data_IF_269478049065
#
_entry.id   IF_269478049065
#
_cell.length_a   1.000
_cell.length_b   1.000
_cell.length_c   1.000
_cell.angle_alpha   90.00
_cell.angle_beta   90.00
_cell.angle_gamma   90.00
#
_symmetry.space_group_name_H-M   'P 1'
#
loop_
_entity.id
_entity.type
_entity.pdbx_description
1 polymer ?
#
# COMPACT_ATOMS: atom_id res chain seq x y z
N UNK A 1 -23.65 -0.14 -28.77
CA UNK A 1 -22.71 1.39 -28.46
C UNK A 1 -23.91 2.65 -28.52
N UNK A 2 -24.54 3.50 -27.30
CA UNK A 2 -25.83 4.25 -27.59
C UNK A 2 -24.62 5.79 -28.12
N UNK A 3 -25.26 6.23 -29.53
CA UNK A 3 -23.85 7.39 -29.91
C UNK A 3 -23.90 8.63 -28.67
N UNK A 4 -22.85 9.37 -28.53
CA UNK A 4 -22.84 10.27 -27.52
C UNK A 4 -22.92 11.57 -28.38
N UNK A 5 -24.05 12.34 -28.43
CA UNK A 5 -24.15 13.57 -29.29
C UNK A 5 -23.43 14.82 -28.30
N UNK A 6 -22.72 15.61 -29.63
CA UNK A 6 -22.08 16.64 -29.21
C UNK A 6 -22.35 17.89 -29.50
N UNK A 7 -23.17 18.80 -28.79
CA UNK A 7 -23.53 19.78 -29.42
C UNK A 7 -23.02 20.86 -28.47
N UNK A 8 -23.74 22.54 -28.77
CA UNK A 8 -23.04 24.13 -28.32
C UNK A 8 -24.39 24.51 -27.50
N UNK A 9 -23.94 25.03 -26.32
CA UNK A 9 -25.19 25.35 -25.83
C UNK A 9 -25.06 26.49 -24.66
N UNK A 10 -25.94 27.91 -25.16
CA UNK A 10 -25.18 29.15 -24.91
C UNK A 10 -26.16 29.21 -23.06
N UNK A 11 -25.03 29.75 -21.93
CA UNK A 11 -25.60 30.08 -20.76
C UNK A 11 -25.09 31.31 -20.47
N UNK A 12 -25.63 31.72 -19.87
CA UNK A 12 -25.33 33.28 -19.44
C UNK A 12 -24.35 33.89 -20.09
N UNK A 13 -24.59 34.04 -21.47
CA UNK A 13 -23.99 34.11 -22.77
C UNK A 13 -22.72 34.25 -22.98
N UNK A 14 -22.73 32.73 -22.51
CA UNK A 14 -21.06 32.11 -23.09
C UNK A 14 -21.84 30.64 -23.71
N UNK A 15 -20.99 30.74 -24.57
CA UNK A 15 -20.98 29.13 -25.86
C UNK A 15 -20.46 28.53 -24.85
N UNK A 16 -20.61 26.92 -24.56
CA UNK A 16 -20.54 25.85 -23.98
C UNK A 16 -20.32 24.58 -25.00
N UNK A 17 -19.15 23.90 -24.93
CA UNK A 17 -19.65 22.28 -25.74
C UNK A 17 -20.10 21.41 -24.53
N UNK A 18 -21.32 20.51 -24.94
CA UNK A 18 -21.63 19.94 -24.48
C UNK A 18 -22.04 18.53 -25.24
N UNK A 19 -21.29 17.58 -24.01
CA UNK A 19 -21.52 15.95 -24.39
C UNK A 19 -22.77 15.51 -24.02
N UNK A 20 -23.91 14.27 -24.70
CA UNK A 20 -25.12 14.46 -24.14
C UNK A 20 -25.19 13.11 -25.01
N UNK A 21 -25.35 11.95 -23.48
CA UNK A 21 -25.90 10.33 -23.86
C UNK A 21 -27.25 10.29 -23.48
N UNK A 22 -28.23 9.58 -23.86
CA UNK A 22 -29.10 8.61 -23.27
C UNK A 22 -29.35 7.82 -22.12
N UNK A 23 -29.45 7.94 -21.18
CA UNK A 23 -29.23 6.74 -20.27
C UNK A 23 -30.63 6.32 -19.62
N UNK A 24 -31.05 5.23 -19.59
CA UNK A 24 -32.08 4.41 -19.15
C UNK A 24 -32.31 4.80 -17.77
N UNK A 25 -33.17 5.22 -17.38
CA UNK A 25 -33.39 5.45 -15.62
C UNK A 25 -34.34 4.37 -15.20
N UNK A 26 -33.97 3.26 -14.23
CA UNK A 26 -34.52 2.50 -14.00
C UNK A 26 -35.61 2.54 -12.85
N UNK A 27 -35.48 3.67 -12.08
CA UNK A 27 -36.48 3.94 -11.38
C UNK A 27 -37.67 4.79 -11.74
N UNK A 28 -37.71 5.45 -12.94
CA UNK A 28 -38.61 6.09 -13.30
C UNK A 28 -39.25 5.61 -14.64
N UNK A 29 -38.63 4.37 -14.98
CA UNK A 29 -38.68 3.93 -16.13
C UNK A 29 -38.84 4.77 -17.38
N UNK A 30 -38.04 5.62 -18.08
CA UNK A 30 -38.22 6.68 -18.88
C UNK A 30 -36.52 7.27 -18.92
N UNK A 31 -36.23 6.73 -20.63
CA UNK A 31 -34.74 7.69 -20.88
C UNK A 31 -34.53 8.79 -20.08
N UNK A 32 -33.11 9.35 -19.93
CA UNK A 32 -32.92 10.90 -19.47
C UNK A 32 -31.71 11.05 -20.19
N UNK A 33 -31.50 12.11 -20.22
CA UNK A 33 -30.65 13.16 -20.66
C UNK A 33 -29.32 13.26 -19.85
N UNK A 34 -27.89 12.73 -19.90
CA UNK A 34 -26.93 12.63 -19.11
C UNK A 34 -25.96 13.77 -19.44
N UNK A 35 -25.64 15.04 -19.22
CA UNK A 35 -25.08 16.15 -19.87
C UNK A 35 -23.75 16.41 -19.22
N UNK A 36 -22.77 16.36 -19.81
CA UNK A 36 -21.39 16.88 -19.18
C UNK A 36 -20.74 18.04 -19.55
N UNK A 37 -20.50 19.17 -19.22
CA UNK A 37 -19.91 20.37 -20.21
C UNK A 37 -18.43 20.20 -20.26
N UNK A 38 -17.80 19.77 -21.47
CA UNK A 38 -16.80 19.80 -22.23
C UNK A 38 -15.76 20.91 -22.00
N UNK A 39 -16.19 22.21 -22.22
CA UNK A 39 -15.45 23.32 -22.15
C UNK A 39 -16.28 24.44 -23.37
N UNK A 40 -15.35 25.61 -23.09
CA UNK A 40 -16.16 26.26 -23.68
C UNK A 40 -16.27 26.17 -25.10
N UNK A 41 -17.11 26.70 -26.27
CA UNK A 41 -17.54 26.14 -27.60
C UNK A 41 -16.21 27.08 -28.22
N UNK A 42 -16.52 28.51 -28.20
CA UNK A 42 -15.38 29.54 -29.12
C UNK A 42 -14.54 29.53 -28.01
N UNK A 43 -13.12 28.99 -28.63
CA UNK A 43 -12.12 29.05 -28.44
C UNK A 43 -11.49 30.15 -27.65
N UNK A 44 -10.62 30.82 -26.75
CA UNK A 44 -10.11 31.90 -26.19
C UNK A 44 -9.71 33.11 -27.05
N UNK A 45 -9.83 33.90 -27.12
CA UNK A 45 -8.82 35.20 -28.22
C UNK A 45 -7.71 34.50 -28.35
N UNK A 46 -7.26 34.39 -29.56
CA UNK A 46 -5.71 34.04 -29.41
C UNK A 46 -4.17 34.90 -28.54
N UNK A 47 -4.82 35.81 -28.27
CA UNK A 47 -3.86 36.86 -27.11
C UNK A 47 -3.65 36.31 -25.73
N UNK A 48 -5.04 35.25 -25.89
CA UNK A 48 -4.87 34.67 -23.76
C UNK A 48 -4.53 33.51 -23.78
N UNK A 49 -3.81 32.25 -25.48
CA UNK A 49 -3.55 31.63 -25.69
C UNK A 49 -1.70 31.67 -25.62
N UNK A 50 -1.53 32.98 -26.36
CA UNK A 50 -0.10 33.52 -26.39
C UNK A 50 0.45 33.76 -24.75
N UNK A 51 -0.19 33.55 -23.71
CA UNK A 51 -0.21 34.23 -22.11
C UNK A 51 0.27 32.86 -21.31
N UNK A 52 -0.50 31.82 -21.74
CA UNK A 52 -0.64 30.43 -20.97
C UNK A 52 0.10 29.41 -22.23
N UNK A 53 1.27 29.28 -21.16
CA UNK A 53 2.54 28.41 -21.19
C UNK A 53 1.87 27.44 -20.06
N UNK A 54 2.31 26.31 -21.08
CA UNK A 54 2.32 24.85 -19.77
C UNK A 54 3.92 24.97 -19.75
N UNK A 55 3.89 25.34 -17.86
CA UNK A 55 5.42 24.99 -17.55
C UNK A 55 5.28 23.71 -17.34
N UNK A 56 4.73 22.58 -16.85
CA UNK A 56 5.09 21.11 -16.85
C UNK A 56 3.81 20.42 -16.42
N UNK A 57 3.75 18.93 -16.17
CA UNK A 57 2.53 18.48 -15.85
C UNK A 57 2.73 17.43 -14.61
N UNK A 58 2.29 17.42 -13.15
CA UNK A 58 3.02 16.84 -12.44
C UNK A 58 1.53 15.95 -11.99
N UNK A 59 1.75 14.79 -11.14
CA UNK A 59 1.11 13.87 -10.85
C UNK A 59 0.22 14.19 -9.79
N UNK A 60 -0.97 13.84 -9.40
CA UNK A 60 -1.41 14.38 -8.54
C UNK A 60 -2.56 13.85 -7.62
N UNK A 61 -3.65 13.22 -8.30
CA UNK A 61 -4.15 12.25 -8.01
C UNK A 61 -4.11 10.95 -7.00
N UNK A 62 -3.51 10.57 -7.34
CA UNK A 62 -3.07 8.73 -7.08
C UNK A 62 -2.05 8.96 -5.98
N UNK A 63 -0.92 9.77 -6.16
CA UNK A 63 0.32 9.97 -5.08
C UNK A 63 -0.60 11.15 -3.90
N UNK A 64 -1.28 11.93 -4.61
CA UNK A 64 -1.95 12.90 -3.55
C UNK A 64 -2.98 11.90 -1.99
N UNK A 65 -3.29 11.18 -2.75
CA UNK A 65 -4.39 9.80 -1.90
C UNK A 65 -3.43 9.08 -0.83
N UNK A 66 -2.08 8.68 -1.64
CA UNK A 66 -1.40 7.67 -0.98
C UNK A 66 -0.46 9.01 0.30
N UNK A 67 -0.06 9.62 0.00
CA UNK A 67 0.88 10.79 0.65
C UNK A 67 -0.63 11.09 1.86
N UNK A 68 -1.55 11.86 1.94
CA UNK A 68 -2.70 11.50 2.45
C UNK A 68 -2.74 10.62 3.79
N UNK A 69 -2.67 9.39 3.53
CA UNK A 69 -2.75 8.36 3.94
C UNK A 69 -1.84 7.72 4.82
N UNK A 70 -0.54 8.03 4.30
CA UNK A 70 0.73 8.31 4.71
C UNK A 70 1.07 9.09 6.12
N UNK A 71 0.58 10.50 5.73
CA UNK A 71 0.31 11.37 6.82
C UNK A 71 -0.26 11.52 8.09
N UNK A 72 -2.03 10.54 7.45
CA UNK A 72 -2.87 10.18 8.84
C UNK A 72 -2.47 9.19 9.51
N UNK A 73 -1.73 8.88 8.70
CA UNK A 73 -0.86 7.12 9.76
C UNK A 73 0.56 7.58 10.67
N UNK A 74 0.81 8.98 10.29
CA UNK A 74 1.98 9.13 10.72
C UNK A 74 3.61 8.17 10.35
N UNK A 75 3.39 7.25 8.93
CA UNK A 75 4.32 6.31 8.51
C UNK A 75 5.22 7.08 8.60
N UNK A 76 6.49 7.93 8.35
CA UNK A 76 7.95 8.01 8.33
C UNK A 76 8.04 8.54 9.89
N UNK A 77 7.23 8.68 10.55
CA UNK A 77 8.01 9.28 12.23
C UNK A 77 7.73 7.90 12.77
N UNK A 78 6.72 6.52 12.30
CA UNK A 78 6.33 5.08 12.95
C UNK A 78 7.59 4.66 12.53
N UNK A 79 7.99 5.04 11.27
CA UNK A 79 8.89 4.39 10.29
C UNK A 79 10.58 4.51 11.29
N UNK A 80 10.51 5.82 11.40
CA UNK A 80 11.77 6.26 11.86
C UNK A 80 11.93 5.91 13.35
N UNK A 81 10.83 6.38 13.94
CA UNK A 81 11.09 5.72 15.29
C UNK A 81 11.47 4.22 15.84
N UNK A 82 10.49 3.49 14.61
CA UNK A 82 11.04 2.36 15.04
C UNK A 82 12.30 1.62 14.55
N UNK A 83 12.75 2.16 13.60
CA UNK A 83 14.35 1.86 13.14
C UNK A 83 15.79 2.24 14.07
N UNK A 84 15.53 4.05 15.16
CA UNK A 84 16.26 4.39 15.83
C UNK A 84 17.39 5.03 14.63
N UNK A 85 17.21 5.22 13.61
CA UNK A 85 18.24 5.07 12.90
C UNK A 85 18.60 7.15 12.71
N UNK A 86 19.36 7.33 13.10
CA UNK A 86 19.54 9.25 12.59
C UNK A 86 20.03 9.30 11.20
N UNK A 87 19.39 9.55 10.78
CA UNK A 87 19.38 10.17 8.78
C UNK A 87 20.24 10.76 8.95
N UNK A 88 20.59 10.92 7.51
CA UNK A 88 21.96 11.61 7.09
C UNK A 88 21.91 13.17 7.45
N UNK A 89 22.79 14.21 7.85
CA UNK A 89 22.27 15.68 7.52
C UNK A 89 21.65 16.30 7.17
N UNK A 90 21.72 15.75 5.56
CA UNK A 90 21.66 16.06 3.98
C UNK A 90 20.81 15.30 3.26
N UNK A 91 20.14 14.06 3.98
CA UNK A 91 19.34 13.10 2.93
C UNK A 91 18.19 12.78 4.26
N UNK A 92 17.20 11.83 2.98
CA UNK A 92 16.55 10.97 3.16
C UNK A 92 16.60 10.36 4.68
N UNK A 93 15.20 10.74 5.83
CA UNK A 93 15.35 9.57 6.75
C UNK A 93 14.87 7.91 6.03
N UNK A 94 15.25 7.15 6.84
CA UNK A 94 14.87 5.58 6.48
C UNK A 94 12.71 5.75 5.83
N UNK A 95 12.22 5.97 6.85
CA UNK A 95 10.33 6.49 7.02
C UNK A 95 10.20 7.26 5.55
N UNK A 96 11.28 8.26 5.22
CA UNK A 96 10.99 8.76 3.92
C UNK A 96 11.15 8.46 2.90
N UNK A 97 12.44 7.45 2.63
CA UNK A 97 12.68 6.31 1.75
C UNK A 97 12.04 5.55 1.59
N UNK A 98 10.90 5.08 2.35
CA UNK A 98 10.76 3.43 2.49
C UNK A 98 9.00 4.17 2.06
N UNK A 99 8.43 5.21 2.27
CA UNK A 99 7.59 5.77 1.62
C UNK A 99 7.12 6.43 0.50
N UNK A 100 8.60 6.83 0.17
CA UNK A 100 8.52 7.03 -1.56
C UNK A 100 8.89 5.66 -2.49
N UNK A 101 9.42 4.80 -1.64
CA UNK A 101 9.52 3.70 -2.61
C UNK A 101 7.75 2.81 -2.57
N UNK A 102 7.35 2.89 -1.33
CA UNK A 102 6.25 2.28 -1.40
C UNK A 102 4.82 3.30 -2.34
N UNK A 103 5.09 4.86 -2.05
CA UNK A 103 4.39 5.21 -3.20
C UNK A 103 4.90 4.89 -4.98
N UNK A 104 5.87 4.96 -4.99
CA UNK A 104 6.29 4.80 -6.57
C UNK A 104 5.89 3.55 -6.59
N UNK A 105 6.08 2.22 -5.82
CA UNK A 105 5.46 1.04 -6.31
C UNK A 105 3.64 0.57 -6.04
N UNK A 106 3.56 1.75 -5.78
CA UNK A 106 1.74 1.79 -6.36
C UNK A 106 1.06 2.75 -7.19
N UNK A 107 1.97 3.66 -7.28
CA UNK A 107 1.87 4.48 -8.63
C UNK A 107 2.25 4.03 -10.23
N UNK A 108 3.40 4.01 -9.58
CA UNK A 108 4.37 3.67 -11.14
C UNK A 108 5.80 2.56 -10.96
N UNK A 109 5.08 0.98 -10.74
CA UNK A 109 5.94 0.08 -10.61
C UNK A 109 7.05 0.32 -11.40
N UNK A 110 8.61 0.34 -10.80
CA UNK A 110 9.62 0.62 -11.61
C UNK A 110 10.86 0.52 -10.48
N UNK A 111 11.91 0.52 -10.73
CA UNK A 111 13.62 0.19 -10.44
C UNK A 111 13.51 1.40 -9.61
N UNK A 112 14.58 0.94 -8.64
CA UNK A 112 14.85 2.30 -7.48
C UNK A 112 15.39 3.45 -8.00
N UNK A 113 16.51 3.08 -9.00
CA UNK A 113 16.90 3.98 -9.52
C UNK A 113 16.08 5.31 -10.79
N UNK A 114 14.58 4.96 -10.72
CA UNK A 114 13.75 5.48 -11.41
C UNK A 114 13.10 6.75 -10.52
N UNK A 115 13.53 6.64 -8.96
CA UNK A 115 12.66 6.76 -7.55
C UNK A 115 12.62 8.71 -8.02
N UNK A 116 13.83 8.67 -8.29
CA UNK A 116 14.06 10.65 -8.36
C UNK A 116 13.04 10.79 -9.19
N UNK A 117 13.45 10.71 -10.35
CA UNK A 117 12.17 11.00 -11.88
C UNK A 117 11.06 10.87 -11.68
N UNK A 118 10.53 10.17 -11.00
CA UNK A 118 9.04 9.88 -10.41
C UNK A 118 8.81 10.84 -8.90
N UNK A 119 9.86 11.26 -8.22
CA UNK A 119 9.42 11.84 -7.18
C UNK A 119 9.52 13.72 -8.05
N UNK A 120 10.16 13.69 -9.05
CA UNK A 120 10.48 15.17 -9.63
C UNK A 120 8.78 15.33 -10.43
N UNK A 121 8.15 14.09 -10.85
CA UNK A 121 6.70 14.25 -11.71
C UNK A 121 5.27 14.54 -10.40
N UNK A 122 5.69 14.57 -9.36
CA UNK A 122 4.42 14.31 -8.28
C UNK A 122 4.32 15.91 -7.67
N UNK A 123 3.00 15.54 -7.07
CA UNK A 123 2.35 16.47 -6.24
C UNK A 123 1.62 16.05 -5.47
N UNK A 124 1.35 16.54 -4.41
CA UNK A 124 2.17 16.98 -3.24
C UNK A 124 3.50 15.78 -3.18
N UNK A 125 4.11 16.51 -2.60
CA UNK A 125 5.64 15.77 -2.30
C UNK A 125 5.47 14.91 -1.10
N UNK A 126 6.03 13.55 -1.03
CA UNK A 126 6.20 12.74 0.02
C UNK A 126 7.17 13.95 1.02
N UNK A 127 8.35 14.45 0.35
CA UNK A 127 9.45 14.84 1.54
C UNK A 127 9.66 16.52 1.07
N UNK A 128 10.19 17.23 1.71
CA UNK A 128 10.45 18.82 1.61
C UNK A 128 12.20 18.68 1.15
N UNK A 129 12.92 17.03 1.00
CA UNK A 129 14.38 17.13 0.45
C UNK A 129 14.11 17.25 -1.20
N UNK A 130 15.07 17.89 -1.90
CA UNK A 130 14.98 17.32 -3.55
C UNK A 130 14.63 15.84 -3.41
N UNK A 131 14.80 15.66 -5.40
CA UNK A 131 14.02 14.36 -5.38
C UNK A 131 15.47 13.72 -5.53
N UNK A 132 16.97 14.50 -5.97
CA UNK A 132 17.99 13.65 -6.70
C UNK A 132 18.57 13.16 -5.16
N UNK A 133 17.98 13.67 -3.92
CA UNK A 133 18.40 12.85 -2.38
C UNK A 133 17.93 11.48 -2.55
N UNK A 134 17.07 11.03 -3.15
CA UNK A 134 16.50 10.17 -3.24
C UNK A 134 16.72 8.62 -4.46
N UNK A 135 18.68 7.92 -4.10
CA UNK A 135 18.95 7.61 -4.91
C UNK A 135 18.96 5.80 -4.43
N UNK A 136 19.11 4.71 -5.62
CA UNK A 136 19.45 3.24 -4.98
C UNK A 136 20.10 3.08 -3.97
N UNK A 137 21.47 4.03 -4.25
CA UNK A 137 22.35 3.73 -3.07
C UNK A 137 22.24 4.56 -1.76
N UNK A 138 21.64 5.72 -1.97
CA UNK A 138 20.75 6.52 -0.21
C UNK A 138 20.08 4.83 0.22
N UNK A 139 18.99 4.31 -0.75
CA UNK A 139 18.28 3.07 -0.10
C UNK A 139 18.73 2.04 0.08
N UNK A 140 20.04 1.25 -0.56
CA UNK A 140 20.59 0.55 0.19
C UNK A 140 21.69 0.82 1.36
N UNK A 141 21.95 2.21 1.33
CA UNK A 141 22.95 2.56 2.73
C UNK A 141 21.47 2.60 3.64
N UNK A 142 20.65 2.82 3.49
CA UNK A 142 19.55 3.34 4.91
C UNK A 142 19.00 1.64 4.70
N UNK A 143 18.83 0.93 4.04
CA UNK A 143 17.97 -0.29 4.08
C UNK A 143 19.49 -1.80 4.94
N UNK A 144 20.44 -0.97 4.76
CA UNK A 144 21.32 -2.20 5.48
C UNK A 144 21.52 -2.38 7.20
N UNK A 145 21.34 -1.06 7.60
CA UNK A 145 20.85 -0.67 9.12
C UNK A 145 19.73 -1.52 9.55
N UNK A 146 18.37 -1.73 8.86
CA UNK A 146 17.42 -2.24 9.05
C UNK A 146 17.46 -3.43 9.62
N UNK A 147 17.14 -3.59 10.94
CA UNK A 147 17.03 -5.64 11.28
C UNK A 147 15.73 -6.14 11.16
N UNK A 148 15.98 -7.16 11.38
CA UNK A 148 14.39 -7.56 11.87
C UNK A 148 13.16 -7.23 13.05
N UNK A 149 14.09 -6.91 13.91
CA UNK A 149 13.41 -6.32 14.66
C UNK A 149 13.04 -4.78 14.59
N UNK A 150 13.47 -4.18 13.95
CA UNK A 150 13.46 -2.69 13.33
C UNK A 150 11.98 -3.01 12.45
N UNK A 151 11.97 -4.15 11.80
CA UNK A 151 10.37 -3.84 11.25
C UNK A 151 9.16 -5.05 11.10
N UNK A 152 9.37 -5.54 12.49
CA UNK A 152 8.40 -5.61 13.79
C UNK A 152 7.87 -4.49 14.04
N UNK A 153 8.80 -3.91 14.79
CA UNK A 153 8.17 -2.50 15.47
C UNK A 153 7.63 -1.67 14.50
N UNK A 154 7.95 -1.45 12.92
CA UNK A 154 7.28 -0.48 12.34
C UNK A 154 6.35 -1.19 12.41
N UNK A 155 5.89 -2.71 11.75
CA UNK A 155 4.70 -3.25 11.32
C UNK A 155 3.62 -3.10 12.14
N UNK A 156 4.26 -3.27 13.31
CA UNK A 156 3.18 -3.02 14.58
C UNK A 156 3.04 -1.71 15.21
N UNK A 157 3.57 -0.64 15.00
CA UNK A 157 3.28 0.52 15.10
C UNK A 157 2.37 1.06 13.70
N UNK A 158 2.66 0.73 12.71
CA UNK A 158 1.64 0.74 11.44
C UNK A 158 0.21 0.53 11.67
N UNK A 159 0.06 -1.01 12.24
CA UNK A 159 -1.37 -1.80 12.10
C UNK A 159 -2.05 -1.20 13.52
N UNK A 160 -1.44 -0.34 14.54
CA UNK A 160 -1.75 0.16 15.89
C UNK A 160 -2.56 1.70 14.97
N UNK A 161 -1.64 2.66 14.30
CA UNK A 161 -2.28 3.57 14.15
C UNK A 161 -2.71 3.47 12.71
N UNK A 162 -3.35 2.19 12.02
CA UNK A 162 -4.22 2.17 11.15
C UNK A 162 -5.76 1.78 12.17
N UNK A 163 -5.46 1.02 13.19
CA UNK A 163 -6.82 0.56 13.93
C UNK A 163 -7.23 2.10 14.70
N UNK A 164 -6.49 2.63 15.16
CA UNK A 164 -6.62 3.89 16.06
C UNK A 164 -7.37 5.07 14.88
N UNK A 165 -6.60 4.87 13.82
CA UNK A 165 -6.83 6.26 13.22
C UNK A 165 -8.33 6.10 11.98
N UNK A 166 -8.38 4.80 11.89
CA UNK A 166 -9.45 4.58 10.67
C UNK A 166 -10.67 3.33 11.50
N UNK A 167 -10.49 3.31 12.85
CA UNK A 167 -11.29 2.67 13.63
C UNK A 167 -11.74 1.26 12.91
N UNK A 168 -10.79 0.62 12.68
CA UNK A 168 -10.93 -0.85 12.33
C UNK A 168 -11.66 -1.78 13.68
N UNK A 169 -11.81 -2.93 12.88
CA UNK A 169 -12.71 -3.68 13.47
C UNK A 169 -11.15 -5.05 13.22
N UNK A 170 -10.65 -5.35 14.58
CA UNK A 170 -9.63 -6.59 14.39
C UNK A 170 -10.33 -7.72 15.03
N UNK A 171 -11.45 -8.28 15.41
CA UNK A 171 -12.03 -9.44 15.87
C UNK A 171 -12.10 -10.81 14.86
N UNK A 172 -11.96 -10.44 13.76
CA UNK A 172 -11.75 -11.29 13.11
C UNK A 172 -10.65 -11.32 12.28
N UNK A 173 -9.52 -11.39 11.79
CA UNK A 173 -8.29 -11.71 10.93
C UNK A 173 -8.10 -13.02 10.31
N UNK A 174 -7.96 -12.66 8.78
CA UNK A 174 -7.56 -13.46 7.73
C UNK A 174 -6.06 -13.50 7.91
N UNK A 175 -5.83 -14.89 7.60
CA UNK A 175 -4.09 -14.84 7.60
C UNK A 175 -4.31 -15.86 6.16
N UNK A 176 -3.31 -15.63 5.05
CA UNK A 176 -2.64 -16.41 3.55
C UNK A 176 -1.94 -16.27 3.55
N UNK A 177 -1.03 -17.05 2.44
CA UNK A 177 0.33 -16.96 2.25
C UNK A 177 0.20 -17.31 0.70
N UNK A 178 1.37 -16.29 0.24
CA UNK A 178 1.71 -16.62 -1.49
C UNK A 178 2.93 -16.67 -1.56
N UNK A 179 3.66 -16.47 -2.72
CA UNK A 179 4.98 -16.38 -3.04
C UNK A 179 5.30 -15.61 -4.38
N UNK A 180 6.04 -15.44 -4.96
CA UNK A 180 6.74 -14.30 -5.74
C UNK A 180 8.39 -14.98 -6.37
N UNK A 181 7.88 -15.15 -8.05
CA UNK A 181 8.89 -15.80 -8.54
C UNK A 181 10.16 -14.84 -8.78
N UNK A 182 11.33 -14.84 -8.27
CA UNK A 182 12.28 -13.84 -8.56
C UNK A 182 13.23 -14.18 -9.62
N UNK A 183 13.87 -13.09 -10.14
CA UNK A 183 14.44 -13.34 -11.37
C UNK A 183 16.38 -13.32 -11.03
N UNK A 184 16.47 -13.49 -9.61
CA UNK A 184 17.55 -13.54 -8.88
C UNK A 184 18.60 -14.68 -10.01
N UNK A 185 20.19 -14.03 -9.69
CA UNK A 185 21.20 -15.10 -10.69
C UNK A 185 21.16 -16.61 -9.54
N UNK A 186 21.09 -17.40 -10.29
CA UNK A 186 21.40 -18.63 -9.94
C UNK A 186 22.73 -18.39 -8.72
N UNK A 187 23.38 -17.92 -8.77
CA UNK A 187 24.92 -17.82 -8.14
C UNK A 187 25.18 -17.02 -7.00
N UNK A 188 23.61 -16.41 -6.62
CA UNK A 188 23.74 -15.49 -5.93
C UNK A 188 23.39 -16.17 -4.88
N UNK A 189 24.37 -15.86 -3.84
CA UNK A 189 23.90 -16.32 -2.10
C UNK A 189 22.74 -16.15 -1.38
N UNK A 190 21.93 -16.39 -0.94
CA UNK A 190 20.66 -16.34 0.43
C UNK A 190 19.90 -17.03 0.29
N UNK A 191 19.61 -16.32 1.72
CA UNK A 191 18.59 -17.64 2.29
C UNK A 191 16.93 -17.36 1.77
N UNK A 192 16.52 -16.87 1.33
CA UNK A 192 14.81 -15.91 1.61
C UNK A 192 14.58 -16.61 -0.20
N UNK A 193 15.39 -16.03 -0.93
CA UNK A 193 15.11 -16.58 -2.55
C UNK A 193 15.56 -18.20 -2.76
N UNK A 194 14.74 -19.39 -2.46
CA UNK A 194 14.38 -20.40 -3.05
C UNK A 194 14.00 -21.32 -3.67
N UNK A 195 14.24 -22.14 -4.35
CA UNK A 195 13.15 -23.24 -5.27
C UNK A 195 11.95 -23.90 -4.09
N UNK A 196 11.15 -23.88 -4.74
CA UNK A 196 9.78 -24.27 -3.95
C UNK A 196 8.88 -24.37 -4.88
N UNK A 197 7.83 -24.68 -4.38
CA UNK A 197 6.32 -24.64 -5.02
C UNK A 197 5.88 -23.21 -5.09
N UNK A 198 6.03 -23.22 -6.53
CA UNK A 198 5.32 -21.76 -6.92
C UNK A 198 4.37 -21.71 -7.29
N UNK A 199 3.35 -20.17 -6.75
CA UNK A 199 1.86 -20.82 -7.95
C UNK A 199 2.46 -20.36 -9.24
N UNK A 200 2.90 -19.89 -10.02
CA UNK A 200 3.53 -19.68 -10.97
C UNK A 200 3.69 -20.73 -11.91
N UNK A 201 3.72 -21.85 -11.41
CA UNK A 201 4.43 -23.70 -11.93
C UNK A 201 5.55 -22.98 -12.23
N UNK A 202 6.23 -22.45 -12.73
CA UNK A 202 7.60 -21.72 -12.50
C UNK A 202 8.61 -22.70 -12.02
N UNK A 203 9.21 -24.05 -12.65
CA UNK A 203 10.51 -24.71 -11.56
C UNK A 203 11.79 -24.40 -11.96
N UNK A 204 11.99 -23.31 -12.83
CA UNK A 204 13.16 -22.84 -13.32
C UNK A 204 13.59 -21.69 -12.57
N UNK A 205 12.69 -20.82 -11.81
CA UNK A 205 12.82 -19.37 -10.80
C UNK A 205 12.88 -19.80 -9.68
N UNK A 206 13.76 -19.10 -8.85
CA UNK A 206 13.71 -18.98 -7.15
C UNK A 206 11.97 -18.09 -6.92
N UNK A 207 11.52 -18.59 -5.58
CA UNK A 207 10.74 -18.19 -4.94
C UNK A 207 10.93 -17.66 -3.61
N UNK A 208 10.19 -16.39 -3.32
CA UNK A 208 10.04 -15.75 -1.88
C UNK A 208 8.84 -15.85 -1.23
N UNK A 209 8.29 -16.53 0.17
CA UNK A 209 7.64 -16.65 0.13
C UNK A 209 6.83 -15.59 0.95
N UNK A 210 5.30 -14.73 0.81
CA UNK A 210 4.64 -14.09 1.76
C UNK A 210 3.40 -14.29 2.21
N UNK A 211 3.35 -14.44 3.91
CA UNK A 211 2.04 -14.33 4.70
C UNK A 211 2.17 -13.27 4.63
N UNK A 212 0.68 -12.93 5.09
CA UNK A 212 -0.48 -11.75 4.97
C UNK A 212 -0.99 -11.84 5.90
N UNK A 213 -1.62 -11.19 6.84
CA UNK A 213 -2.63 -10.91 8.11
C UNK A 213 -3.41 -9.35 7.62
N UNK A 214 -4.66 -9.93 7.60
CA UNK A 214 -5.66 -8.87 7.31
C UNK A 214 -6.61 -8.38 8.31
N UNK A 215 -7.23 -7.40 8.49
CA UNK A 215 -8.40 -6.98 8.84
C UNK A 215 -9.41 -7.77 8.17
N UNK A 216 -10.69 -8.27 9.03
CA UNK A 216 -11.89 -8.18 8.47
C UNK A 216 -12.49 -6.52 7.80
N UNK A 217 -12.40 -5.56 8.85
CA UNK A 217 -12.89 -4.47 8.04
C UNK A 217 -12.11 -3.59 7.12
N UNK A 218 -12.11 -3.29 6.02
CA UNK A 218 -11.20 -2.66 4.86
C UNK A 218 -10.56 -3.72 4.27
N UNK A 219 -10.32 -5.09 4.82
CA UNK A 219 -8.94 -5.79 4.80
C UNK A 219 -7.52 -5.21 4.19
N UNK A 220 -7.51 -4.59 5.94
CA UNK A 220 -6.14 -3.81 5.77
C UNK A 220 -4.84 -4.50 6.33
N UNK A 221 -4.27 -5.03 5.27
CA UNK A 221 -2.69 -5.45 6.08
C UNK A 221 -2.40 -5.04 7.26
N UNK A 222 -2.45 -6.00 8.20
CA UNK A 222 -1.92 -5.65 9.84
C UNK A 222 -0.26 -6.55 10.09
N UNK A 223 -0.35 -7.23 9.54
CA UNK A 223 1.21 -7.86 9.48
C UNK A 223 1.53 -8.85 8.12
N UNK A 224 3.04 -8.78 8.17
CA UNK A 224 3.27 -9.30 6.99
C UNK A 224 4.74 -9.81 7.32
N UNK A 225 4.97 -10.93 6.42
CA UNK A 225 6.23 -12.04 6.81
C UNK A 225 6.68 -12.44 5.73
N UNK A 226 7.72 -12.14 4.92
CA UNK A 226 8.65 -12.56 4.25
C UNK A 226 9.19 -14.06 4.77
N UNK A 227 9.66 -15.49 3.69
CA UNK A 227 9.49 -16.33 4.42
C UNK A 227 10.92 -17.68 3.30
N UNK A 228 11.39 -17.88 3.33
CA UNK A 228 12.19 -19.10 2.43
C UNK A 228 11.25 -19.66 1.14
N UNK A 229 11.78 -19.72 -0.03
CA UNK A 229 10.36 -20.03 -0.87
C UNK A 229 9.95 -21.50 -1.31
N UNK A 230 11.09 -22.43 -0.15
CA UNK A 230 10.79 -23.21 0.50
C UNK A 230 10.15 -23.73 1.18
N UNK A 231 9.79 -23.12 1.88
CA UNK A 231 9.10 -22.95 3.29
C UNK A 231 7.45 -23.13 3.23
N UNK A 232 7.07 -24.14 4.19
CA UNK A 232 5.57 -24.79 4.49
C UNK A 232 4.92 -23.51 5.36
N UNK A 233 3.76 -23.62 4.49
CA UNK A 233 2.61 -22.74 5.42
C UNK A 233 2.47 -23.06 7.07
N UNK A 234 2.65 -24.14 7.13
CA UNK A 234 2.58 -24.23 8.64
C UNK A 234 3.90 -23.56 9.63
N UNK A 235 5.01 -23.56 9.06
CA UNK A 235 5.88 -23.47 9.72
C UNK A 235 5.90 -21.75 10.16
N UNK A 236 5.30 -20.93 9.02
CA UNK A 236 5.71 -19.51 8.72
C UNK A 236 4.62 -19.11 9.75
N UNK A 237 3.30 -19.45 9.50
CA UNK A 237 2.09 -19.48 11.22
C UNK A 237 2.61 -19.93 12.13
N UNK A 238 3.46 -20.83 12.49
CA UNK A 238 4.30 -20.67 13.94
C UNK A 238 5.05 -20.39 14.40
N UNK A 239 5.98 -19.82 13.47
CA UNK A 239 6.52 -18.57 13.87
C UNK A 239 6.24 -17.48 13.57
N UNK A 240 5.20 -16.93 13.35
CA UNK A 240 4.15 -15.50 13.57
C UNK A 240 3.72 -15.86 15.20
N UNK A 241 3.69 -16.36 15.74
CA UNK A 241 3.26 -16.62 16.94
C UNK A 241 3.24 -15.94 18.04
N UNK A 242 4.61 -15.39 18.19
CA UNK A 242 5.51 -14.22 19.12
C UNK A 242 4.66 -12.64 18.64
N UNK A 243 4.96 -12.52 17.21
CA UNK A 243 4.19 -10.74 16.64
C UNK A 243 3.38 -10.91 16.84
N UNK A 244 2.08 -12.29 16.49
CA UNK A 244 0.74 -12.18 16.85
C UNK A 244 0.64 -11.60 18.17
N UNK A 245 1.04 -12.44 19.09
CA UNK A 245 0.89 -11.88 20.39
C UNK A 245 1.08 -10.43 20.62
N UNK A 246 2.64 -9.96 20.54
CA UNK A 246 2.37 -8.85 20.51
C UNK A 246 1.46 -7.31 19.71
N UNK A 247 1.24 -7.89 18.92
CA UNK A 247 0.45 -7.28 17.83
C UNK A 247 -1.30 -7.29 18.70
N UNK A 248 -1.72 -8.68 18.91
CA UNK A 248 -2.90 -8.66 19.78
C UNK A 248 -2.89 -7.74 20.79
N UNK A 249 -1.80 -7.58 21.58
CA UNK A 249 -2.24 -6.49 23.06
C UNK A 249 -1.65 -5.35 22.12
N UNK A 250 -1.26 -4.59 20.96
CA UNK A 250 -1.11 -3.57 20.41
C UNK A 250 -2.79 -3.39 20.26
N UNK A 251 -3.22 -4.16 19.35
CA UNK A 251 -4.36 -3.77 19.05
C UNK A 251 -5.66 -3.92 20.10
N UNK A 252 -5.35 -4.86 21.40
CA UNK A 252 -6.64 -4.07 22.43
C UNK A 252 -6.40 -2.75 22.86
N UNK A 253 -5.03 -2.25 23.12
CA UNK A 253 -4.82 -1.19 23.65
C UNK A 253 -5.01 0.17 21.98
N UNK A 254 -5.38 -0.09 21.12
CA UNK A 254 -5.52 0.73 19.68
C UNK A 254 -7.34 0.83 19.67
N UNK A 255 -7.66 -0.29 19.97
CA UNK A 255 -9.33 -0.25 20.32
C UNK A 255 -9.80 0.07 21.46
N UNK A 256 -9.39 0.46 22.16
CA UNK A 256 -9.17 0.42 24.17
C UNK A 256 -9.91 -0.35 24.95
N UNK A 257 -9.82 -1.51 24.45
CA UNK A 257 -10.55 -2.98 25.17
C UNK A 257 -9.85 -2.57 26.69
N UNK A 258 -11.06 -2.84 27.53
CA UNK A 258 -10.92 -3.37 29.04
C UNK A 258 -10.15 -4.23 29.45
N UNK A 259 -10.67 -5.79 28.23
CA UNK A 259 -10.50 -7.00 28.51
C UNK A 259 -10.10 -7.51 27.14
N UNK A 260 -9.23 -8.08 27.16
CA UNK A 260 -8.51 -8.87 25.55
C UNK A 260 -9.70 -9.70 25.21
N UNK A 261 -9.78 -9.21 24.10
CA UNK A 261 -10.54 -9.60 23.23
C UNK A 261 -10.09 -10.91 22.49
N UNK A 262 -11.34 -12.13 22.62
CA UNK A 262 -11.09 -13.41 22.02
C UNK A 262 -11.39 -12.84 19.91
N UNK A 263 -10.32 -12.68 19.44
CA UNK A 263 -10.02 -12.85 18.17
C UNK A 263 -10.68 -13.91 17.25
N UNK A 264 -10.95 -14.01 16.12
CA UNK A 264 -11.61 -15.27 14.88
C UNK A 264 -10.02 -15.46 14.62
N UNK A 265 -9.23 -16.55 14.21
CA UNK A 265 -8.21 -16.35 12.66
C UNK A 265 -8.69 -17.18 11.36
N UNK A 266 -8.69 -16.61 10.64
CA UNK A 266 -9.59 -17.42 9.74
C UNK A 266 -8.37 -17.87 8.57
N UNK A 267 -7.99 -18.91 7.93
CA UNK A 267 -7.25 -19.50 7.61
C UNK A 267 -7.35 -20.29 6.49
N UNK A 268 -6.74 -21.07 5.23
CA UNK A 268 -6.37 -21.94 4.79
C UNK A 268 -6.53 -23.33 5.56
N UNK A 269 -6.97 -24.50 4.92
CA UNK A 269 -6.70 -25.84 5.79
C UNK A 269 -5.37 -26.44 5.28
N UNK A 270 -4.46 -25.98 4.15
CA UNK A 270 -2.95 -25.73 3.78
C UNK A 270 -2.16 -25.96 5.11
N UNK A 271 -2.83 -24.67 6.16
CA UNK A 271 -2.14 -24.53 7.25
C UNK A 271 -2.10 -24.58 8.55
N UNK A 272 -2.80 -26.07 8.85
CA UNK A 272 -3.50 -27.18 9.86
C UNK A 272 -2.45 -28.13 9.98
N UNK A 273 -2.22 -27.60 11.65
CA UNK A 273 -1.57 -29.39 12.37
C UNK A 273 -2.04 -29.09 13.44
N UNK A 274 -1.86 -30.47 13.80
CA UNK A 274 -2.44 -30.48 15.58
C UNK A 274 -1.74 -29.89 16.49
N UNK A 275 0.02 -29.77 16.18
CA UNK A 275 0.87 -28.92 17.39
C UNK A 275 0.86 -27.30 16.82
N UNK A 276 -0.11 -26.79 15.82
CA UNK A 276 0.17 -25.37 15.74
C UNK A 276 -1.61 -25.28 15.94
N UNK A 277 -2.74 -25.78 16.03
CA UNK A 277 -3.90 -25.88 16.97
C UNK A 277 -3.53 -25.74 18.57
N UNK A 278 -2.88 -26.55 19.10
CA UNK A 278 -2.44 -26.33 20.44
C UNK A 278 -1.89 -24.89 21.35
N UNK A 279 -0.45 -24.30 19.63
CA UNK A 279 -0.09 -23.79 20.33
C UNK A 279 -0.70 -21.94 20.10
N UNK A 280 -1.68 -22.14 19.25
CA UNK A 280 -2.57 -21.11 18.46
C UNK A 280 -3.83 -20.94 20.08
N UNK A 281 -4.39 -22.38 20.85
CA UNK A 281 -4.96 -22.63 21.43
C UNK A 281 -4.34 -21.92 23.16
N UNK A 282 -2.98 -22.27 23.23
CA UNK A 282 -2.63 -21.42 24.39
C UNK A 282 -1.94 -20.76 24.07
N UNK A 283 -1.80 -19.73 22.56
CA UNK A 283 -1.60 -18.31 22.83
C UNK A 283 -2.67 -17.40 22.83
N UNK A 284 -4.25 -18.01 22.57
CA UNK A 284 -5.70 -17.27 22.62
C UNK A 284 -5.86 -17.40 23.95
N UNK A 285 -5.34 -18.72 25.20
CA UNK A 285 -5.46 -19.13 26.48
C UNK A 285 -4.95 -17.73 27.50
N UNK A 286 -3.68 -17.48 26.46
CA UNK A 286 -2.95 -16.78 27.43
C UNK A 286 -3.68 -15.15 27.32
N UNK A 287 -4.27 -14.61 26.61
CA UNK A 287 -4.85 -13.54 26.49
C UNK A 287 -6.54 -13.33 27.23
N UNK A 288 -7.16 -14.92 28.23
CA UNK A 288 -8.13 -14.82 28.76
C UNK A 288 -7.30 -14.89 30.71
#
# INVERSE_FOLDING_TARGET
>A
MKEMNIFDRTVGGRRYRIASQSVWDPVRQRPFARQAVLGPADPPPAADLALVRTIGTQRVGDVGALVWVAEQLDLIGVIDRACAQEGPADGPSIGEMVVAVAIQRACAPGAKCHLAAFLESCLPRVSCLPAEAFTGQTFHRLASGVTDQHLEKAQIGIARAAVERFGLSADVLAFDTTNFDTHIATTTSGDLARRGHAKSKRSDLRVVGLAILVSETGHVPLLHRTYPGNGSDQAVLGSCLEVLSKLHDTLDCAEQRTRPACRTLVRDGGSWSQQLELDLARFWLRIH
#
